data_IF_628215771749
#
_entry.id   IF_628215771749
#
_cell.length_a   1.000
_cell.length_b   1.000
_cell.length_c   1.000
_cell.angle_alpha   90.00
_cell.angle_beta   90.00
_cell.angle_gamma   90.00
#
_symmetry.space_group_name_H-M   'P 1'
#
loop_
_entity.id
_entity.type
_entity.pdbx_description
1 polymer ?
#
# COMPACT_ATOMS: atom_id res chain seq x y z
N UNK A 1 -14.24 -26.05 -39.71
CA UNK A 1 -12.66 -25.87 -40.18
C UNK A 1 -12.31 -23.97 -40.21
N UNK A 2 -11.88 -23.77 -39.12
CA UNK A 2 -10.53 -22.73 -38.96
C UNK A 2 -10.37 -22.05 -39.69
N UNK A 3 -9.74 -20.66 -39.44
CA UNK A 3 -8.51 -20.35 -38.33
C UNK A 3 -9.52 -18.52 -38.17
N UNK A 4 -9.13 -17.95 -36.85
CA UNK A 4 -8.23 -16.74 -36.13
C UNK A 4 -8.07 -15.80 -36.45
N UNK A 5 -8.59 -15.11 -36.23
CA UNK A 5 -8.38 -13.46 -35.34
C UNK A 5 -6.75 -12.94 -35.49
N UNK A 6 -6.06 -12.06 -35.85
CA UNK A 6 -4.65 -11.89 -35.70
C UNK A 6 -4.20 -10.87 -34.88
N UNK A 7 -3.65 -12.14 -34.10
CA UNK A 7 -2.55 -11.87 -32.61
C UNK A 7 -2.57 -10.53 -32.00
N UNK A 8 -2.54 -10.79 -30.86
CA UNK A 8 -2.32 -9.27 -30.21
C UNK A 8 -0.87 -9.24 -30.11
N UNK A 9 -0.17 -8.35 -30.40
CA UNK A 9 1.12 -7.18 -30.19
C UNK A 9 0.85 -7.26 -28.74
N UNK A 10 2.26 -7.02 -28.46
CA UNK A 10 3.01 -6.93 -26.80
C UNK A 10 1.93 -5.79 -26.19
N UNK A 11 1.69 -5.70 -25.16
CA UNK A 11 1.65 -4.52 -23.96
C UNK A 11 2.98 -4.00 -23.60
N UNK A 12 3.00 -2.72 -23.94
CA UNK A 12 4.32 -1.66 -24.09
C UNK A 12 4.54 -1.62 -22.51
N UNK A 13 5.62 -2.44 -22.27
CA UNK A 13 6.46 -2.31 -21.39
C UNK A 13 7.42 -1.49 -21.77
N UNK A 14 7.77 -0.29 -20.67
CA UNK A 14 8.27 0.85 -20.95
C UNK A 14 7.58 2.32 -20.85
N UNK A 15 7.20 2.90 -19.34
CA UNK A 15 7.17 4.17 -19.51
C UNK A 15 8.71 4.38 -19.11
N UNK A 16 9.36 4.70 -20.61
CA UNK A 16 10.33 5.86 -21.05
C UNK A 16 10.02 7.10 -21.20
N UNK A 17 10.29 7.77 -19.68
CA UNK A 17 9.49 8.65 -18.89
C UNK A 17 10.30 9.92 -20.09
N UNK A 18 10.50 10.14 -21.46
CA UNK A 18 10.99 11.58 -21.59
C UNK A 18 10.96 12.85 -20.98
N UNK A 19 12.11 13.04 -20.71
CA UNK A 19 12.46 14.29 -19.70
C UNK A 19 11.81 15.51 -20.25
N UNK A 20 11.65 15.64 -21.59
CA UNK A 20 11.06 16.95 -22.25
C UNK A 20 9.77 17.54 -21.76
N UNK A 21 8.74 16.36 -21.35
CA UNK A 21 7.20 16.24 -21.29
C UNK A 21 7.46 17.44 -19.44
N UNK A 22 6.94 18.31 -19.80
CA UNK A 22 6.63 19.71 -18.60
C UNK A 22 4.91 18.50 -17.52
N UNK A 23 5.59 18.16 -16.78
CA UNK A 23 4.73 17.59 -15.97
C UNK A 23 3.96 18.98 -14.73
N UNK A 24 2.69 18.85 -15.66
CA UNK A 24 1.30 20.10 -14.61
C UNK A 24 1.17 19.16 -13.35
N UNK A 25 2.43 18.98 -12.38
CA UNK A 25 1.24 18.75 -11.57
C UNK A 25 0.93 20.25 -10.94
N UNK A 26 -0.83 20.15 -10.45
CA UNK A 26 -1.95 20.51 -9.56
C UNK A 26 -1.13 21.26 -8.26
N UNK A 27 -0.57 22.09 -7.78
CA UNK A 27 0.27 22.65 -6.56
C UNK A 27 -1.55 22.57 -5.78
N UNK A 28 -1.11 21.80 -4.71
CA UNK A 28 -2.09 21.64 -3.51
C UNK A 28 -2.79 20.45 -3.49
N UNK A 29 -1.92 19.66 -3.99
CA UNK A 29 -2.35 17.99 -4.26
C UNK A 29 -1.16 17.30 -4.09
N UNK A 30 -1.11 16.11 -2.81
CA UNK A 30 -0.01 15.37 -2.92
C UNK A 30 0.06 14.40 -3.84
N UNK A 31 -0.97 14.20 -5.05
CA UNK A 31 -1.45 13.49 -5.66
C UNK A 31 -0.49 13.76 -7.06
N UNK A 32 1.35 13.08 -6.97
CA UNK A 32 1.79 12.64 -8.33
C UNK A 32 1.31 11.09 -8.75
N UNK A 33 1.96 10.11 -9.84
CA UNK A 33 1.62 9.31 -10.51
C UNK A 33 1.89 8.07 -9.45
N UNK A 34 1.14 7.07 -9.01
CA UNK A 34 1.81 6.08 -8.29
C UNK A 34 2.65 5.67 -8.60
N UNK A 35 3.57 5.14 -7.57
CA UNK A 35 5.37 4.66 -8.21
C UNK A 35 4.53 3.09 -8.19
N UNK A 36 5.71 2.27 -8.92
CA UNK A 36 5.22 0.66 -8.72
C UNK A 36 5.28 0.23 -6.99
N UNK A 37 6.14 0.56 -6.36
CA UNK A 37 6.49 0.48 -4.84
C UNK A 37 5.36 1.10 -4.40
N UNK A 38 4.36 2.17 -4.11
CA UNK A 38 3.63 2.46 -4.13
C UNK A 38 2.29 1.46 -4.03
N UNK A 39 2.06 0.96 -5.32
CA UNK A 39 1.13 0.85 -5.61
C UNK A 39 1.41 -1.03 -5.47
N UNK A 40 2.88 -1.13 -5.16
CA UNK A 40 2.56 -2.76 -4.42
C UNK A 40 2.43 -2.99 -2.79
N UNK A 41 2.68 -1.73 -2.32
CA UNK A 41 2.46 -1.28 -0.83
C UNK A 41 0.98 -1.20 -0.92
N UNK A 42 0.13 -0.58 -1.66
CA UNK A 42 -1.57 -0.27 -1.70
C UNK A 42 -1.94 -1.83 -1.43
N UNK A 43 -1.34 -2.63 -2.37
CA UNK A 43 -1.96 -3.58 -2.98
C UNK A 43 -1.85 -4.36 -1.37
N UNK A 44 -0.49 -5.01 -0.94
CA UNK A 44 -0.32 -5.81 0.39
C UNK A 44 -0.85 -5.11 1.53
N UNK A 45 -1.16 -4.14 1.51
CA UNK A 45 -2.41 -3.11 2.71
C UNK A 45 -3.53 -4.10 2.31
N UNK A 46 -4.09 -3.67 1.23
CA UNK A 46 -5.66 -3.82 1.33
C UNK A 46 -5.36 -5.47 1.58
N UNK A 47 -4.51 -6.55 1.40
CA UNK A 47 -4.15 -7.89 1.11
C UNK A 47 -4.61 -8.41 2.90
N UNK A 48 -3.54 -7.32 3.42
CA UNK A 48 -3.34 -7.40 5.21
C UNK A 48 -4.72 -7.07 5.47
N UNK A 49 -5.24 -5.98 5.21
CA UNK A 49 -6.72 -5.41 5.38
C UNK A 49 -7.56 -6.81 5.83
N UNK A 50 -8.02 -7.48 4.08
CA UNK A 50 -8.81 -8.36 4.73
C UNK A 50 -8.29 -9.88 5.22
N UNK A 51 -7.07 -10.13 5.40
CA UNK A 51 -6.68 -10.93 6.09
C UNK A 51 -6.75 -10.76 7.48
N UNK A 52 -6.18 -9.74 8.08
CA UNK A 52 -7.42 -8.81 9.44
C UNK A 52 -8.35 -9.47 9.65
N UNK A 53 -9.34 -8.63 8.97
CA UNK A 53 -10.93 -9.33 8.57
C UNK A 53 -10.94 -10.63 9.10
N UNK A 54 -10.86 -11.37 7.88
CA UNK A 54 -10.87 -12.94 7.61
C UNK A 54 -10.72 -13.19 9.85
N UNK A 55 -9.31 -13.49 9.60
CA UNK A 55 -8.92 -13.85 10.99
C UNK A 55 -9.75 -13.48 12.40
N UNK A 56 -9.89 -12.19 12.56
CA UNK A 56 -10.65 -11.73 13.12
C UNK A 56 -12.48 -12.47 13.60
N UNK A 57 -13.24 -12.77 12.36
CA UNK A 57 -13.98 -13.43 12.52
C UNK A 57 -14.09 -15.23 12.63
N UNK A 58 -13.00 -15.09 12.43
CA UNK A 58 -12.98 -17.04 12.52
C UNK A 58 -12.28 -16.73 14.10
N UNK A 59 -11.78 -16.16 14.64
CA UNK A 59 -11.17 -15.89 16.20
C UNK A 59 -12.85 -15.89 16.91
N UNK A 60 -13.61 -14.46 16.62
CA UNK A 60 -15.11 -14.55 17.05
C UNK A 60 -15.58 -15.94 17.41
N UNK A 61 -15.79 -16.58 16.17
CA UNK A 61 -16.21 -17.91 15.87
C UNK A 61 -15.94 -18.84 16.46
N UNK A 62 -14.77 -19.36 16.46
CA UNK A 62 -14.05 -19.89 17.47
C UNK A 62 -13.94 -19.83 18.86
N UNK A 63 -14.11 -18.49 19.84
CA UNK A 63 -14.38 -17.79 21.02
C UNK A 63 -16.10 -18.45 21.39
N UNK A 64 -16.85 -18.33 20.07
CA UNK A 64 -18.45 -18.93 20.29
C UNK A 64 -18.61 -19.89 20.57
N UNK A 65 -18.01 -20.59 20.00
CA UNK A 65 -18.23 -22.31 19.78
C UNK A 65 -17.48 -22.78 21.43
N UNK A 66 -16.60 -22.39 21.61
CA UNK A 66 -15.40 -22.92 23.15
C UNK A 66 -16.70 -22.31 24.05
N UNK A 67 -16.90 -21.30 24.26
CA UNK A 67 -18.24 -20.74 24.84
C UNK A 67 -19.13 -21.24 24.99
N UNK A 68 -19.96 -21.65 24.37
CA UNK A 68 -21.16 -22.77 24.16
C UNK A 68 -20.83 -24.41 24.11
N UNK A 69 -19.80 -24.69 24.31
CA UNK A 69 -19.35 -25.94 24.72
C UNK A 69 -18.61 -25.66 26.36
N UNK A 70 -18.89 -24.59 26.79
CA UNK A 70 -18.01 -24.36 28.54
C UNK A 70 -16.92 -24.96 28.85
N UNK A 71 -15.89 -24.42 27.37
CA UNK A 71 -14.88 -25.32 27.05
C UNK A 71 -13.76 -23.83 27.06
N UNK A 72 -12.17 -23.99 27.80
CA UNK A 72 -11.96 -22.60 27.87
C UNK A 72 -10.30 -23.20 26.13
N UNK A 73 -9.93 -21.88 25.72
CA UNK A 73 -9.07 -21.79 25.03
C UNK A 73 -7.96 -22.83 25.13
N UNK A 74 -7.34 -23.92 24.82
CA UNK A 74 -6.69 -24.50 25.05
C UNK A 74 -5.17 -24.17 25.24
N UNK A 75 -5.04 -23.23 24.76
CA UNK A 75 -3.78 -22.43 24.28
C UNK A 75 -3.42 -21.45 25.47
N UNK A 76 -4.48 -21.01 25.53
CA UNK A 76 -4.78 -19.87 26.75
C UNK A 76 -4.83 -20.75 27.86
N UNK A 77 -5.24 -21.69 27.83
CA UNK A 77 -5.19 -22.54 29.29
C UNK A 77 -3.41 -23.25 29.59
N UNK A 78 -2.92 -23.50 28.96
CA UNK A 78 -1.29 -23.79 28.84
C UNK A 78 -0.43 -22.80 28.87
N UNK A 79 -0.86 -21.54 28.17
CA UNK A 79 0.62 -20.76 27.80
C UNK A 79 -0.14 -19.14 28.82
N UNK A 80 -1.30 -18.87 29.52
CA UNK A 80 -1.99 -17.91 29.99
C UNK A 80 -1.97 -16.55 28.80
N UNK A 81 -1.97 -16.90 27.86
CA UNK A 81 -1.66 -16.37 26.51
C UNK A 81 -3.08 -16.19 25.66
N UNK A 82 -4.00 -15.56 24.98
CA UNK A 82 -4.92 -15.92 24.05
C UNK A 82 -4.01 -15.64 22.91
N UNK A 83 -4.20 -16.57 22.14
CA UNK A 83 -3.20 -17.23 20.72
C UNK A 83 -4.24 -16.00 19.98
N UNK A 84 -5.35 -15.37 19.75
CA UNK A 84 -5.67 -14.60 19.05
C UNK A 84 -5.45 -13.06 18.64
N UNK A 85 -5.19 -13.03 20.40
CA UNK A 85 -5.12 -11.43 20.74
C UNK A 85 -3.22 -10.93 20.06
N UNK A 86 -2.67 -12.20 20.79
CA UNK A 86 -1.17 -12.47 19.88
C UNK A 86 -1.46 -11.96 18.41
N UNK A 87 -1.80 -12.82 17.69
CA UNK A 87 -1.73 -12.74 16.13
C UNK A 87 -2.70 -11.43 15.76
N UNK A 88 -3.53 -10.52 15.97
CA UNK A 88 -4.13 -9.88 16.15
C UNK A 88 -2.96 -8.66 16.34
N UNK A 89 -2.34 -8.56 17.34
CA UNK A 89 -1.46 -7.53 17.64
C UNK A 89 -0.26 -7.39 16.87
N UNK A 90 0.38 -8.91 15.80
CA UNK A 90 1.81 -9.72 15.17
C UNK A 90 0.69 -8.75 13.73
N UNK A 91 -0.45 -8.90 13.54
CA UNK A 91 -0.69 -8.24 12.15
C UNK A 91 -1.00 -6.97 12.29
N UNK A 92 -1.48 -6.03 13.11
CA UNK A 92 -1.81 -4.66 13.19
C UNK A 92 -0.10 -3.86 13.27
N UNK A 93 0.67 -4.87 14.01
CA UNK A 93 2.08 -3.93 13.45
C UNK A 93 2.85 -4.30 12.48
N UNK A 94 2.34 -5.56 11.48
CA UNK A 94 2.80 -5.39 9.99
C UNK A 94 1.77 -3.88 9.00
N UNK A 95 0.79 -4.36 9.87
CA UNK A 95 -0.16 -2.89 8.75
C UNK A 95 0.42 -1.55 8.90
N UNK A 96 1.15 -1.09 10.42
CA UNK A 96 1.51 -0.54 10.91
C UNK A 96 2.56 0.08 9.94
N UNK A 97 3.47 -1.45 9.70
CA UNK A 97 5.18 -0.91 9.15
C UNK A 97 4.51 -0.53 7.82
N UNK A 98 3.54 -0.99 7.62
CA UNK A 98 3.41 -0.56 5.51
C UNK A 98 2.62 0.46 5.56
N UNK A 99 2.05 1.37 6.64
CA UNK A 99 1.40 2.70 6.67
C UNK A 99 2.52 3.40 6.75
N UNK A 100 3.01 3.28 7.70
CA UNK A 100 4.24 4.23 7.75
C UNK A 100 5.63 3.95 6.51
N UNK A 101 5.57 3.18 6.08
CA UNK A 101 5.97 3.27 4.49
C UNK A 101 5.42 4.04 3.32
N UNK A 102 4.10 3.62 3.32
CA UNK A 102 3.51 5.31 2.46
C UNK A 102 3.83 6.46 2.88
N UNK A 103 3.72 7.09 4.49
CA UNK A 103 3.53 7.90 4.85
C UNK A 103 5.31 8.55 4.37
N UNK A 104 6.32 7.82 4.58
CA UNK A 104 7.79 8.17 4.28
C UNK A 104 7.91 8.65 3.01
N UNK A 105 6.91 7.83 1.97
CA UNK A 105 6.77 7.81 0.82
C UNK A 105 6.03 9.54 -0.07
N UNK A 106 5.26 9.57 0.61
CA UNK A 106 4.34 11.00 0.71
C UNK A 106 5.56 12.08 1.32
N UNK A 107 6.07 12.13 2.14
CA UNK A 107 6.96 12.89 2.80
C UNK A 107 8.36 13.21 1.76
N UNK A 108 8.85 12.32 0.96
CA UNK A 108 9.92 12.07 0.23
C UNK A 108 9.44 13.41 -0.91
N UNK A 109 7.95 12.91 -1.40
CA UNK A 109 7.64 13.75 -2.52
C UNK A 109 6.83 14.88 -2.21
N UNK A 110 6.46 15.69 -1.38
CA UNK A 110 6.32 16.85 -0.50
C UNK A 110 8.11 17.50 -0.59
N UNK A 111 8.89 17.09 0.35
CA UNK A 111 9.99 17.31 0.08
C UNK A 111 10.83 18.05 -1.04
N UNK A 112 10.75 17.08 -2.38
CA UNK A 112 11.00 17.27 -3.50
C UNK A 112 10.46 18.48 -4.66
N UNK A 113 9.18 18.84 -4.08
CA UNK A 113 8.62 19.61 -4.71
C UNK A 113 9.48 21.48 -4.42
N UNK A 114 10.44 21.76 -3.11
CA UNK A 114 10.94 22.59 -3.18
C UNK A 114 12.15 23.55 -4.23
N UNK A 115 12.91 22.55 -5.09
CA UNK A 115 14.11 22.88 -5.53
C UNK A 115 13.66 22.94 -7.37
N UNK A 116 12.65 23.48 -7.56
CA UNK A 116 12.47 24.59 -9.16
C UNK A 116 11.69 25.72 -8.86
N UNK A 117 11.95 26.44 -8.32
CA UNK A 117 11.98 28.42 -8.51
C UNK A 117 13.14 28.76 -9.31
N UNK A 118 13.10 28.77 -10.73
CA UNK A 118 14.21 29.60 -11.21
C UNK A 118 13.28 31.12 -10.90
N UNK A 119 14.59 31.89 -9.68
CA UNK A 119 14.66 33.37 -9.73
C UNK A 119 14.08 34.01 -10.87
N UNK A 120 12.89 34.67 -11.51
CA UNK A 120 12.31 35.59 -12.31
C UNK A 120 13.29 36.43 -13.27
N UNK A 121 14.73 36.70 -12.26
CA UNK A 121 15.47 37.41 -12.59
C UNK A 121 16.82 36.81 -13.37
N UNK A 122 16.64 35.25 -14.00
CA UNK A 122 17.22 34.54 -14.22
C UNK A 122 16.78 34.61 -16.01
N UNK A 123 15.72 35.29 -16.31
CA UNK A 123 14.89 34.91 -17.83
C UNK A 123 14.89 36.50 -18.50
N UNK A 124 16.10 37.48 -17.54
CA UNK A 124 15.87 38.64 -17.71
C UNK A 124 17.53 39.42 -18.32
N UNK A 125 18.26 38.53 -18.25
CA UNK A 125 19.53 38.10 -19.05
C UNK A 125 20.06 37.49 -20.09
N UNK A 126 19.43 37.62 -21.62
CA UNK A 126 20.34 37.83 -22.46
C UNK A 126 20.46 38.70 -23.47
N UNK A 127 21.89 38.89 -23.90
CA UNK A 127 22.25 40.29 -24.70
C UNK A 127 21.12 39.89 -25.91
#
# INVERSE_FOLDING_TARGET
MTDAPPSLGPARNGSEADPVTPRLRLTGTSAGPVSSEEAALLELRASLVRTVSANQRDADLIRARLERASRIDPIREVTGRDAFDANQRGTMAMLEAVDRRLDALDAGRASALIETTPAANDLLRRP
#
